data_IF_562720149104
#
_entry.id   IF_562720149104
#
_cell.length_a   1.000
_cell.length_b   1.000
_cell.length_c   1.000
_cell.angle_alpha   90.00
_cell.angle_beta   90.00
_cell.angle_gamma   90.00
#
_symmetry.space_group_name_H-M   'P 1'
#
loop_
_entity.id
_entity.type
_entity.pdbx_description
1 polymer ?
#
# COMPACT_ATOMS: atom_id res chain seq x y z
N UNK A 1 -59.21 -27.85 -18.54
CA UNK A 1 -59.62 -28.87 -17.78
C UNK A 1 -58.82 -28.44 -16.41
N UNK A 2 -59.08 -27.87 -15.52
CA UNK A 2 -59.98 -28.35 -14.33
C UNK A 2 -59.33 -29.42 -13.41
N UNK A 3 -59.64 -29.37 -11.96
CA UNK A 3 -60.18 -28.11 -11.33
C UNK A 3 -59.67 -28.52 -9.66
N UNK A 4 -59.75 -27.54 -8.96
CA UNK A 4 -60.06 -27.88 -7.07
C UNK A 4 -60.05 -28.86 -6.54
N UNK A 5 -59.68 -28.84 -5.33
CA UNK A 5 -59.40 -29.34 -3.93
C UNK A 5 -61.22 -28.90 -3.97
N UNK A 6 -61.75 -29.07 -2.14
CA UNK A 6 -61.65 -29.34 -0.86
C UNK A 6 -62.42 -30.30 -0.23
N UNK A 7 -62.07 -30.55 1.34
CA UNK A 7 -62.74 -30.43 2.42
C UNK A 7 -63.54 -31.40 3.19
N UNK A 8 -63.98 -31.49 4.21
CA UNK A 8 -64.96 -32.10 5.15
C UNK A 8 -64.15 -33.42 5.59
N UNK A 9 -63.78 -33.39 7.04
CA UNK A 9 -64.71 -32.95 8.54
C UNK A 9 -65.58 -33.99 9.00
N UNK A 10 -65.31 -34.20 10.50
CA UNK A 10 -66.32 -34.77 11.34
C UNK A 10 -65.99 -36.24 11.82
N UNK A 11 -66.03 -36.85 12.76
CA UNK A 11 -67.11 -36.13 14.24
C UNK A 11 -66.96 -37.50 15.27
N UNK A 12 -66.99 -37.10 16.14
CA UNK A 12 -67.56 -37.73 17.87
C UNK A 12 -66.86 -39.11 17.78
N UNK A 13 -66.35 -38.72 19.50
CA UNK A 13 -66.37 -39.33 20.83
C UNK A 13 -66.93 -40.84 20.74
N UNK A 14 -65.79 -41.58 21.72
CA UNK A 14 -66.55 -42.93 22.16
C UNK A 14 -66.04 -43.27 23.64
N UNK A 15 -67.00 -43.07 24.36
CA UNK A 15 -65.92 -43.57 25.76
C UNK A 15 -66.42 -44.86 26.25
N UNK A 16 -65.14 -45.55 26.93
CA UNK A 16 -65.40 -46.39 28.21
C UNK A 16 -63.59 -46.25 29.09
N UNK A 17 -63.73 -45.83 30.46
CA UNK A 17 -64.47 -46.12 31.28
C UNK A 17 -63.73 -47.89 31.72
N UNK A 18 -62.91 -47.49 32.80
CA UNK A 18 -62.07 -48.71 33.47
C UNK A 18 -60.97 -47.52 34.44
N UNK A 19 -61.52 -47.18 35.89
CA UNK A 19 -61.10 -47.38 37.11
C UNK A 19 -59.82 -48.39 37.95
N UNK A 20 -58.70 -47.85 37.32
CA UNK A 20 -57.86 -48.81 38.40
C UNK A 20 -57.10 -48.01 39.53
N UNK A 21 -57.29 -48.08 40.59
CA UNK A 21 -56.49 -47.07 41.67
C UNK A 21 -55.43 -48.05 42.31
N UNK A 22 -54.46 -48.06 42.59
CA UNK A 22 -53.39 -48.39 43.71
C UNK A 22 -52.38 -47.60 43.18
N UNK A 23 -51.34 -47.17 44.49
CA UNK A 23 -51.10 -46.08 45.68
C UNK A 23 -49.77 -45.17 45.55
N UNK A 24 -50.02 -44.45 46.14
CA UNK A 24 -49.17 -43.06 46.77
C UNK A 24 -47.79 -43.82 47.43
N UNK A 25 -46.67 -43.55 46.49
CA UNK A 25 -45.29 -43.37 47.70
C UNK A 25 -45.11 -41.79 47.74
N UNK A 26 -44.52 -41.54 48.63
CA UNK A 26 -43.66 -40.25 48.90
C UNK A 26 -42.16 -40.04 48.04
N UNK A 27 -41.47 -39.06 47.02
CA UNK A 27 -40.47 -38.74 46.82
C UNK A 27 -40.53 -37.21 47.39
N UNK A 28 -39.36 -36.89 48.07
CA UNK A 28 -38.96 -36.11 48.71
C UNK A 28 -38.43 -35.25 47.62
N UNK A 29 -39.06 -33.47 47.29
CA UNK A 29 -38.19 -33.12 46.24
C UNK A 29 -36.85 -32.25 47.12
N UNK A 30 -35.42 -32.63 46.64
CA UNK A 30 -34.51 -32.17 47.40
C UNK A 30 -34.65 -31.41 45.97
N UNK A 31 -34.80 -29.61 46.22
CA UNK A 31 -34.82 -29.58 44.76
C UNK A 31 -33.11 -28.41 44.79
N UNK A 32 -32.45 -28.59 43.72
CA UNK A 32 -30.98 -28.35 43.82
C UNK A 32 -30.98 -26.36 43.60
N UNK A 33 -30.65 -26.30 44.65
CA UNK A 33 -29.93 -24.24 44.69
C UNK A 33 -29.36 -24.01 43.13
N UNK A 34 -29.35 -23.82 42.36
CA UNK A 34 -28.76 -23.08 41.44
C UNK A 34 -28.08 -21.64 41.79
N UNK A 35 -26.92 -21.75 42.02
CA UNK A 35 -26.87 -20.08 41.95
C UNK A 35 -27.15 -19.57 41.07
N UNK A 36 -27.56 -18.18 41.32
CA UNK A 36 -27.96 -17.17 40.23
C UNK A 36 -26.75 -16.84 38.94
N UNK A 37 -28.08 -17.34 37.85
CA UNK A 37 -27.09 -16.22 36.48
C UNK A 37 -26.82 -14.85 36.24
N UNK A 38 -27.22 -13.79 37.45
CA UNK A 38 -26.53 -12.66 37.79
C UNK A 38 -25.45 -12.40 38.01
N UNK A 39 -25.16 -13.03 39.17
CA UNK A 39 -23.95 -13.03 39.51
C UNK A 39 -22.56 -13.24 38.49
N UNK A 40 -22.75 -14.42 37.61
CA UNK A 40 -21.71 -14.59 36.64
C UNK A 40 -21.86 -13.15 35.53
N UNK A 41 -22.89 -12.35 35.59
CA UNK A 41 -22.19 -11.48 34.47
C UNK A 41 -21.92 -10.31 34.74
N UNK A 42 -22.41 -10.25 36.44
CA UNK A 42 -21.67 -9.23 36.71
C UNK A 42 -19.79 -9.04 37.16
N UNK A 43 -19.89 -10.32 37.70
CA UNK A 43 -18.34 -10.55 37.44
C UNK A 43 -17.65 -10.59 36.29
N UNK A 44 -18.25 -10.71 35.07
CA UNK A 44 -17.86 -10.66 33.35
C UNK A 44 -17.79 -8.97 33.46
N UNK A 45 -18.64 -8.35 33.99
CA UNK A 45 -18.43 -6.65 33.97
C UNK A 45 -17.07 -6.67 35.02
N UNK A 46 -16.90 -6.73 35.93
CA UNK A 46 -16.09 -6.37 36.91
C UNK A 46 -14.93 -6.62 36.34
N UNK A 47 -14.62 -7.73 35.86
CA UNK A 47 -13.44 -8.32 35.03
C UNK A 47 -12.71 -7.51 33.74
N UNK A 48 -14.20 -7.10 32.83
CA UNK A 48 -13.97 -6.37 31.75
C UNK A 48 -13.75 -4.99 32.19
N UNK A 49 -14.23 -4.35 33.60
CA UNK A 49 -13.85 -2.96 33.57
C UNK A 49 -12.48 -3.17 34.19
N UNK A 50 -11.64 -3.56 34.94
CA UNK A 50 -11.03 -3.89 35.19
C UNK A 50 -9.62 -4.07 34.27
N UNK A 51 -9.91 -4.70 32.94
CA UNK A 51 -9.10 -4.67 31.87
C UNK A 51 -9.34 -3.35 31.08
N UNK A 52 -10.28 -2.47 30.99
CA UNK A 52 -10.42 -1.27 30.76
C UNK A 52 -9.28 -0.30 31.49
N UNK A 53 -9.55 0.00 32.77
CA UNK A 53 -8.54 0.62 33.75
C UNK A 53 -7.69 0.52 33.12
N UNK A 54 -6.87 -0.91 33.38
CA UNK A 54 -5.72 -1.34 32.79
C UNK A 54 -5.20 -0.78 31.60
N UNK A 55 -6.05 -0.69 30.32
CA UNK A 55 -6.15 0.01 29.00
C UNK A 55 -5.50 1.18 29.36
N UNK A 56 -6.79 2.19 29.76
CA UNK A 56 -6.60 3.57 30.18
C UNK A 56 -4.97 4.03 30.80
N UNK A 57 -4.70 3.21 32.20
CA UNK A 57 -3.16 3.26 32.52
C UNK A 57 -2.13 3.04 31.22
N UNK A 58 -2.16 2.17 30.16
CA UNK A 58 -1.14 1.93 29.17
C UNK A 58 -1.22 2.75 28.65
N UNK A 59 -2.38 3.42 27.97
CA UNK A 59 -2.74 4.56 26.79
C UNK A 59 -1.68 5.57 27.44
N UNK A 60 -2.01 6.04 28.77
CA UNK A 60 -1.22 7.31 29.65
C UNK A 60 0.34 6.82 28.95
N UNK A 61 0.76 6.15 29.44
CA UNK A 61 2.34 5.96 29.58
C UNK A 61 2.76 5.80 27.77
N UNK A 62 1.77 5.49 27.12
CA UNK A 62 1.91 5.52 25.32
C UNK A 62 2.52 7.20 25.23
N UNK A 63 1.57 7.62 25.65
CA UNK A 63 1.60 8.98 25.29
C UNK A 63 2.77 9.63 26.00
N UNK A 64 3.25 9.64 27.16
CA UNK A 64 4.14 9.73 27.65
C UNK A 64 5.61 9.40 26.87
N UNK A 65 5.40 7.99 26.81
CA UNK A 65 6.92 8.06 25.91
C UNK A 65 6.71 8.40 24.48
N UNK A 66 5.47 8.41 23.90
CA UNK A 66 6.03 9.00 22.31
C UNK A 66 6.17 10.68 22.88
N UNK A 67 6.06 11.16 23.58
CA UNK A 67 6.43 12.41 24.09
C UNK A 67 7.64 12.26 24.19
N UNK A 68 7.85 11.41 25.13
CA UNK A 68 9.81 11.51 25.03
C UNK A 68 10.37 11.14 24.18
N UNK A 69 10.05 10.09 23.21
CA UNK A 69 10.39 10.09 21.62
C UNK A 69 10.32 11.51 20.80
N UNK A 70 9.10 12.11 20.64
CA UNK A 70 9.44 13.07 19.91
C UNK A 70 10.23 14.27 20.23
N UNK A 71 10.59 14.56 21.76
CA UNK A 71 11.74 15.57 21.96
C UNK A 71 13.19 14.97 21.86
N UNK A 72 13.30 13.30 22.11
CA UNK A 72 14.96 13.04 21.27
C UNK A 72 14.55 13.37 19.93
N UNK A 73 13.71 13.25 19.10
CA UNK A 73 13.69 13.25 17.57
C UNK A 73 14.03 15.14 17.03
N UNK A 74 13.43 15.94 18.12
CA UNK A 74 14.08 17.51 18.11
C UNK A 74 14.94 17.53 18.48
N UNK A 75 15.55 16.59 19.23
CA UNK A 75 16.89 17.15 19.88
C UNK A 75 18.25 16.46 18.46
N UNK A 76 17.72 15.72 17.79
CA UNK A 76 18.85 14.76 16.86
C UNK A 76 18.31 15.94 15.63
N UNK A 77 17.01 16.40 15.08
CA UNK A 77 17.12 17.49 14.39
C UNK A 77 17.80 18.65 14.54
N UNK A 78 17.76 19.10 15.36
CA UNK A 78 18.99 20.33 15.68
C UNK A 78 20.11 20.24 15.81
N UNK A 79 20.96 18.59 15.77
CA UNK A 79 22.13 18.52 15.47
C UNK A 79 22.29 18.15 14.32
N UNK A 80 21.54 18.08 13.47
CA UNK A 80 21.38 17.52 11.98
C UNK A 80 21.65 18.71 11.39
N UNK A 81 20.56 19.51 11.48
CA UNK A 81 20.43 21.09 10.90
C UNK A 81 22.18 21.91 11.46
N UNK A 82 22.75 21.70 12.55
CA UNK A 82 23.58 22.45 12.58
C UNK A 82 24.89 21.54 12.19
N UNK A 83 24.66 20.54 11.88
CA UNK A 83 26.05 19.86 10.96
C UNK A 83 25.56 19.55 9.45
N UNK A 84 24.64 20.26 9.02
CA UNK A 84 24.30 20.25 7.10
C UNK A 84 24.26 18.33 7.39
N UNK A 85 23.51 17.61 8.13
CA UNK A 85 23.27 16.23 7.55
C UNK A 85 21.67 16.11 7.30
N UNK A 86 22.25 14.94 6.07
CA UNK A 86 20.28 14.53 5.93
C UNK A 86 19.44 14.16 6.37
N UNK A 87 18.04 14.93 6.37
CA UNK A 87 16.71 15.31 6.58
C UNK A 87 16.34 13.37 6.97
N UNK A 88 16.39 13.08 5.61
CA UNK A 88 15.71 11.72 5.34
C UNK A 88 16.64 10.49 5.43
N UNK A 89 16.31 9.60 6.17
CA UNK A 89 17.70 8.26 6.77
C UNK A 89 16.32 7.02 6.43
N UNK A 90 16.41 6.90 5.19
CA UNK A 90 15.30 5.46 5.36
C UNK A 90 16.07 4.29 5.86
N UNK A 91 17.27 4.42 5.51
CA UNK A 91 18.16 3.04 6.39
C UNK A 91 18.02 2.93 7.95
N UNK A 92 17.42 4.19 8.40
CA UNK A 92 17.81 4.13 9.81
C UNK A 92 16.02 3.78 10.47
N UNK A 93 14.73 3.95 9.44
CA UNK A 93 13.60 3.67 9.48
C UNK A 93 13.67 2.10 9.44
N UNK A 94 14.22 1.57 8.16
CA UNK A 94 13.91 0.42 8.25
C UNK A 94 14.92 -0.48 9.27
N UNK A 95 15.99 -0.57 9.92
CA UNK A 95 16.69 -0.70 11.20
C UNK A 95 16.25 -0.67 12.18
N UNK A 96 14.94 0.23 12.89
CA UNK A 96 14.08 0.71 13.64
C UNK A 96 13.32 -0.49 13.48
N UNK A 97 12.57 -0.42 12.51
CA UNK A 97 11.26 -1.45 12.43
C UNK A 97 11.74 -2.64 12.35
N UNK A 98 12.85 -3.41 12.32
CA UNK A 98 13.08 -4.85 11.55
C UNK A 98 13.35 -4.59 13.49
N UNK A 99 13.95 -4.23 14.24
CA UNK A 99 14.63 -4.25 15.34
C UNK A 99 13.27 -4.38 16.51
N UNK A 100 12.33 -3.59 15.82
CA UNK A 100 10.97 -3.70 17.01
C UNK A 100 10.53 -5.19 16.34
N UNK A 101 10.63 -5.62 14.96
CA UNK A 101 9.43 -6.63 15.06
C UNK A 101 10.51 -8.00 15.50
N UNK A 102 11.88 -8.06 15.49
CA UNK A 102 12.59 -9.13 16.56
C UNK A 102 12.29 -8.65 17.73
N UNK A 103 11.88 -7.74 18.74
CA UNK A 103 11.93 -7.29 19.94
C UNK A 103 10.28 -7.93 20.09
N UNK A 104 9.58 -8.71 19.30
CA UNK A 104 7.76 -8.18 19.12
C UNK A 104 8.03 -10.11 19.69
N UNK A 105 7.30 -9.82 21.33
CA UNK A 105 7.02 -11.10 22.11
C UNK A 105 5.51 -10.86 22.32
N UNK A 106 4.80 -9.76 21.81
CA UNK A 106 3.52 -9.54 22.02
C UNK A 106 2.30 -10.19 21.13
N UNK A 107 1.24 -10.49 21.03
CA UNK A 107 0.00 -10.47 20.28
C UNK A 107 0.04 -10.13 19.19
N UNK A 108 0.36 -9.12 18.79
CA UNK A 108 0.55 -8.13 17.56
C UNK A 108 1.02 -8.76 16.44
N UNK A 109 0.67 -8.67 15.54
CA UNK A 109 1.03 -9.11 13.99
C UNK A 109 2.40 -8.00 13.87
N UNK A 110 3.33 -8.61 13.19
CA UNK A 110 4.72 -7.78 12.39
C UNK A 110 4.11 -6.69 11.56
N UNK A 111 3.28 -7.05 10.99
CA UNK A 111 2.46 -5.74 9.87
C UNK A 111 1.83 -4.87 10.66
N UNK A 112 1.07 -4.98 11.81
CA UNK A 112 0.61 -3.91 12.66
C UNK A 112 1.73 -3.17 13.30
N UNK A 113 2.45 -3.65 13.71
CA UNK A 113 3.54 -3.24 14.79
C UNK A 113 4.42 -2.44 13.37
N UNK A 114 4.49 -2.31 12.12
CA UNK A 114 5.16 -1.80 11.38
C UNK A 114 3.96 -0.62 10.96
N UNK A 115 3.17 -0.67 10.62
CA UNK A 115 2.33 0.63 10.46
C UNK A 115 2.18 1.52 11.44
N UNK A 116 1.84 0.86 12.69
CA UNK A 116 1.67 1.51 14.26
C UNK A 116 3.24 2.28 14.01
N UNK A 117 4.37 2.07 13.98
CA UNK A 117 5.46 2.48 13.94
C UNK A 117 6.02 3.66 12.70
N UNK A 118 5.56 3.19 12.12
CA UNK A 118 5.57 4.52 10.69
C UNK A 118 5.01 5.03 10.66
N UNK A 119 3.41 5.35 11.31
CA UNK A 119 3.05 6.51 11.71
C UNK A 119 3.73 7.37 12.95
N UNK A 120 3.82 6.77 14.28
CA UNK A 120 5.08 7.42 15.20
C UNK A 120 6.10 7.95 14.54
N UNK A 121 6.72 6.85 13.88
CA UNK A 121 7.64 7.73 13.13
C UNK A 121 7.39 9.04 12.26
N UNK A 122 6.79 8.84 11.31
CA UNK A 122 5.92 10.27 10.97
C UNK A 122 5.51 11.41 11.73
N UNK A 123 5.59 11.22 12.76
CA UNK A 123 4.77 12.37 13.38
C UNK A 123 6.19 12.46 14.23
N UNK A 124 6.69 11.68 14.56
CA UNK A 124 8.42 12.23 14.93
C UNK A 124 9.25 13.30 14.47
N UNK A 125 9.19 12.69 13.29
CA UNK A 125 9.54 13.78 11.78
C UNK A 125 9.12 15.31 11.55
N UNK A 126 7.59 14.99 11.78
CA UNK A 126 6.73 16.25 11.56
C UNK A 126 7.20 17.39 12.73
N UNK A 127 7.17 16.81 13.81
CA UNK A 127 7.45 17.80 14.57
C UNK A 127 8.72 18.48 14.64
N UNK A 128 9.98 17.90 13.93
CA UNK A 128 11.28 18.92 13.87
C UNK A 128 11.49 19.95 12.58
N UNK A 129 10.47 19.15 11.47
CA UNK A 129 9.84 20.18 10.67
C UNK A 129 9.12 19.12 9.38
N UNK A 130 8.34 19.38 8.77
CA UNK A 130 7.12 18.73 7.81
C UNK A 130 8.20 17.82 6.88
N UNK A 131 8.27 17.01 6.30
CA UNK A 131 9.20 16.34 5.17
C UNK A 131 7.91 16.66 3.96
N UNK A 132 8.52 17.60 3.16
CA UNK A 132 7.71 17.61 1.81
C UNK A 132 8.21 16.67 0.80
N UNK A 133 6.93 16.10 0.06
CA UNK A 133 6.77 14.90 -0.38
C UNK A 133 6.32 15.13 -1.92
N UNK A 134 7.16 15.39 -2.51
CA UNK A 134 6.79 15.59 -4.44
C UNK A 134 5.74 14.44 -4.98
N UNK A 135 4.71 14.70 -5.71
CA UNK A 135 4.25 13.19 -6.58
C UNK A 135 3.51 13.51 -7.77
N UNK A 136 3.44 12.35 -8.20
CA UNK A 136 2.54 12.65 -9.36
C UNK A 136 0.68 12.42 -9.43
N UNK A 137 0.53 13.94 -9.47
CA UNK A 137 -0.75 14.17 -8.78
C UNK A 137 -1.61 13.98 -9.71
N UNK A 138 -3.20 14.08 -9.47
CA UNK A 138 -3.12 15.13 -8.60
C UNK A 138 -3.66 14.78 -7.07
N UNK A 139 -3.81 15.01 -5.92
CA UNK A 139 -4.13 14.38 -4.73
C UNK A 139 -5.22 13.01 -4.87
N UNK A 140 -5.23 12.19 -3.86
CA UNK A 140 -6.12 11.21 -4.21
C UNK A 140 -5.49 9.98 -5.47
N UNK A 141 -4.68 10.15 -6.42
CA UNK A 141 -3.86 9.31 -7.08
C UNK A 141 -3.08 7.82 -6.56
N UNK A 142 -3.06 7.19 -6.35
CA UNK A 142 -2.16 5.88 -6.47
C UNK A 142 -0.55 6.41 -6.01
N UNK A 143 0.05 7.08 -6.80
CA UNK A 143 1.03 7.92 -5.99
C UNK A 143 1.03 8.78 -4.76
N UNK A 144 -0.15 9.44 -4.45
CA UNK A 144 0.00 9.92 -3.53
C UNK A 144 -0.37 8.67 -2.54
N UNK A 145 -1.42 7.79 -2.75
CA UNK A 145 -1.52 6.77 -1.68
C UNK A 145 -0.32 6.03 -1.15
N UNK A 146 0.62 5.84 -2.26
CA UNK A 146 2.00 5.39 -2.38
C UNK A 146 2.58 5.47 -1.53
N UNK A 147 2.94 7.00 -1.30
CA UNK A 147 3.90 8.18 -0.78
C UNK A 147 3.02 8.50 0.83
N UNK A 148 1.83 8.39 0.86
CA UNK A 148 1.23 8.54 2.11
C UNK A 148 1.28 6.95 2.93
N UNK A 149 1.51 6.15 2.60
CA UNK A 149 1.94 4.64 2.97
C UNK A 149 3.12 4.58 3.64
N UNK A 150 3.85 5.06 2.85
CA UNK A 150 5.68 4.87 2.98
C UNK A 150 6.09 6.09 3.72
N UNK A 151 5.67 7.23 3.73
CA UNK A 151 6.17 8.18 4.28
C UNK A 151 5.29 8.41 5.96
N UNK A 152 4.11 8.01 6.18
CA UNK A 152 2.70 8.42 7.28
C UNK A 152 2.69 9.89 6.72
N UNK A 153 0.90 9.79 7.14
CA UNK A 153 0.25 10.68 7.18
C UNK A 153 0.69 11.78 7.32
N UNK A 154 1.51 11.96 7.91
CA UNK A 154 1.50 13.69 8.46
C UNK A 154 2.83 14.43 8.15
N UNK A 155 2.89 14.25 6.61
CA UNK A 155 4.14 14.43 5.92
C UNK A 155 3.32 15.77 5.12
N UNK A 156 4.07 16.59 4.56
CA UNK A 156 3.47 17.47 3.54
C UNK A 156 3.41 17.00 2.16
N UNK A 157 2.57 16.46 1.53
CA UNK A 157 2.25 16.14 0.56
C UNK A 157 2.39 17.24 -0.52
N UNK A 158 2.90 17.17 -1.56
CA UNK A 158 3.08 18.22 -2.46
C UNK A 158 2.53 17.20 -3.99
N UNK A 159 0.91 17.82 -4.16
CA UNK A 159 0.72 17.36 -6.16
C UNK A 159 1.58 17.92 -7.10
N UNK A 160 1.91 17.07 -8.17
CA UNK A 160 2.41 18.02 -9.28
C UNK A 160 1.44 17.64 -10.59
N UNK A 161 1.63 18.26 -11.57
CA UNK A 161 0.50 18.00 -12.66
C UNK A 161 1.70 17.11 -13.73
N UNK A 162 2.89 17.17 -13.89
CA UNK A 162 4.09 16.02 -14.31
C UNK A 162 5.01 15.64 -13.81
N UNK A 163 5.56 14.15 -14.05
CA UNK A 163 6.96 13.74 -13.58
C UNK A 163 8.09 14.42 -13.15
N UNK A 164 8.39 15.34 -14.52
CA UNK A 164 9.36 16.50 -14.68
C UNK A 164 9.34 17.21 -13.53
N UNK A 165 8.00 17.99 -13.05
CA UNK A 165 7.74 18.96 -12.29
C UNK A 165 7.76 18.24 -10.48
N UNK A 166 8.09 17.15 -10.87
CA UNK A 166 8.36 16.39 -9.64
C UNK A 166 9.87 16.15 -9.45
N UNK A 167 10.55 15.83 -10.34
CA UNK A 167 11.86 16.07 -10.61
C UNK A 167 12.62 17.47 -10.42
N UNK A 168 11.96 18.23 -10.69
CA UNK A 168 12.68 19.92 -10.36
C UNK A 168 12.16 20.04 -9.37
N UNK A 169 11.20 20.03 -8.48
CA UNK A 169 10.71 20.31 -6.93
C UNK A 169 11.98 19.73 -6.08
N UNK A 170 12.66 18.48 -6.47
CA UNK A 170 13.59 17.95 -6.09
C UNK A 170 14.95 18.29 -5.97
N UNK A 171 15.32 18.89 -6.91
CA UNK A 171 16.47 19.16 -7.40
C UNK A 171 16.43 20.59 -7.37
N UNK A 172 15.33 21.45 -6.76
CA UNK A 172 15.56 22.68 -6.76
C UNK A 172 15.19 22.54 -4.65
N UNK A 173 15.25 21.77 -4.74
CA UNK A 173 15.32 21.66 -2.75
C UNK A 173 13.50 22.18 -2.44
N UNK A 174 12.76 22.57 -2.99
CA UNK A 174 11.45 23.08 -2.46
C UNK A 174 10.91 21.74 -1.94
N UNK A 175 11.11 20.54 -2.30
CA UNK A 175 11.09 19.01 -1.58
C UNK A 175 12.17 18.77 -1.27
N UNK A 176 11.93 17.74 -0.43
CA UNK A 176 13.09 17.17 0.02
C UNK A 176 12.98 15.42 -0.59
N UNK A 177 11.99 15.05 -0.96
CA UNK A 177 11.83 13.71 -1.86
C UNK A 177 10.93 13.99 -2.42
N UNK A 178 10.91 12.80 -4.07
CA UNK A 178 10.07 12.75 -4.66
C UNK A 178 9.15 11.61 -4.70
N UNK A 179 8.04 11.15 -5.22
CA UNK A 179 7.30 9.59 -5.83
C UNK A 179 7.04 9.54 -6.68
N UNK A 180 8.16 9.09 -7.79
CA UNK A 180 7.37 8.86 -9.47
C UNK A 180 7.77 7.23 -9.26
N UNK A 181 6.69 6.81 -10.58
CA UNK A 181 6.04 5.25 -11.04
C UNK A 181 6.97 4.82 -11.82
N UNK A 182 7.60 3.65 -11.89
CA UNK A 182 8.97 3.63 -12.81
C UNK A 182 7.99 2.43 -13.67
N UNK A 183 7.23 1.54 -12.72
CA UNK A 183 7.16 0.14 -13.70
C UNK A 183 5.50 -0.04 -12.98
N UNK A 184 4.87 -0.26 -13.75
CA UNK A 184 3.16 -1.16 -13.80
C UNK A 184 3.41 -2.58 -14.07
N UNK A 185 2.73 -3.36 -13.47
CA UNK A 185 3.01 -4.92 -13.51
C UNK A 185 2.23 -5.19 -15.09
N UNK A 186 1.00 -4.17 -15.22
CA UNK A 186 0.02 -4.29 -16.27
C UNK A 186 0.25 -3.67 -17.07
N UNK A 187 1.16 -2.66 -17.29
CA UNK A 187 1.17 -1.08 -18.13
C UNK A 187 2.80 -1.45 -18.60
N UNK A 188 3.60 -1.93 -17.98
CA UNK A 188 5.23 -1.57 -18.04
C UNK A 188 5.78 -0.57 -17.58
N UNK A 189 6.37 -0.44 -18.36
CA UNK A 189 7.82 0.96 -17.68
C UNK A 189 6.99 2.09 -17.97
N UNK A 190 7.31 3.19 -17.42
CA UNK A 190 7.27 4.90 -17.27
C UNK A 190 8.18 5.37 -17.69
N UNK A 191 8.00 5.49 -19.24
CA UNK A 191 9.13 5.91 -19.77
C UNK A 191 9.40 7.13 -19.46
N UNK A 192 8.43 8.31 -19.18
CA UNK A 192 9.32 9.43 -18.76
C UNK A 192 9.93 9.33 -17.76
N UNK A 193 9.72 8.74 -16.39
CA UNK A 193 10.98 8.28 -15.29
C UNK A 193 11.97 7.79 -15.45
N UNK A 194 12.37 7.17 -16.56
CA UNK A 194 13.44 6.71 -17.09
C UNK A 194 14.41 7.58 -17.65
N UNK A 195 13.94 8.39 -18.57
CA UNK A 195 14.23 9.34 -19.82
C UNK A 195 15.08 10.33 -18.69
N UNK A 196 14.43 10.41 -17.78
CA UNK A 196 14.16 11.95 -16.03
C UNK A 196 15.69 11.60 -15.81
N UNK A 197 15.90 10.28 -15.53
CA UNK A 197 17.21 9.80 -14.52
C UNK A 197 18.67 9.57 -15.44
N UNK A 198 18.18 10.00 -17.01
CA UNK A 198 19.51 10.13 -17.79
C UNK A 198 20.17 11.29 -17.28
N UNK A 199 18.66 12.94 -17.39
CA UNK A 199 19.17 14.14 -17.44
C UNK A 199 20.20 14.78 -15.64
N UNK A 200 18.88 13.68 -14.87
CA UNK A 200 18.91 14.75 -13.42
C UNK A 200 19.76 13.97 -12.68
N UNK A 201 20.60 14.33 -11.56
CA UNK A 201 21.50 14.11 -10.76
C UNK A 201 20.98 13.85 -9.54
N UNK A 202 19.08 13.24 -9.05
CA UNK A 202 18.79 12.71 -8.65
C UNK A 202 19.14 11.28 -7.75
N UNK A 203 19.37 10.73 -6.72
CA UNK A 203 19.27 9.52 -6.44
C UNK A 203 18.34 9.13 -5.82
N UNK A 204 17.79 7.56 -6.33
CA UNK A 204 16.93 6.57 -6.26
C UNK A 204 17.12 6.24 -4.29
N UNK A 205 16.30 7.07 -3.70
CA UNK A 205 16.65 6.80 -2.15
C UNK A 205 15.76 5.31 -1.56
N UNK A 206 14.60 4.77 -2.32
CA UNK A 206 13.62 3.59 -2.05
C UNK A 206 12.90 3.34 -3.26
N UNK A 207 12.09 2.52 -2.72
CA UNK A 207 11.30 1.82 -3.91
C UNK A 207 9.96 1.54 -2.54
N UNK A 208 9.02 1.06 -3.52
CA UNK A 208 7.59 1.25 -3.13
C UNK A 208 7.19 0.78 -3.87
N UNK A 209 6.55 -0.79 -3.25
CA UNK A 209 5.36 -1.51 -4.34
C UNK A 209 4.22 -1.17 -3.83
N UNK A 210 3.60 -1.47 -4.63
CA UNK A 210 2.11 -0.40 -4.49
C UNK A 210 0.79 -1.31 -5.11
N UNK A 211 -0.40 -2.08 -4.53
CA UNK A 211 -1.06 -2.90 -4.88
C UNK A 211 -2.28 -1.78 -5.61
N UNK A 212 -2.56 -1.82 -6.93
CA UNK A 212 -3.63 -1.04 -7.88
C UNK A 212 -4.68 -1.70 -7.24
N UNK A 213 -5.18 -0.91 -5.96
CA UNK A 213 -6.60 -1.67 -5.79
C UNK A 213 -8.13 -0.77 -6.68
N UNK A 214 -8.84 -0.78 -7.70
CA UNK A 214 -9.89 -0.10 -8.26
C UNK A 214 -10.95 -0.11 -7.47
N UNK A 215 -11.74 0.99 -7.18
CA UNK A 215 -12.79 0.86 -6.44
C UNK A 215 -13.99 1.81 -7.26
N UNK A 216 -15.65 0.86 -7.11
CA UNK A 216 -16.10 1.19 -7.89
C UNK A 216 -16.60 2.66 -6.62
N UNK A 217 -16.65 3.74 -7.09
CA UNK A 217 -17.44 4.59 -6.19
C UNK A 217 -18.48 5.76 -6.53
N UNK A 218 -19.49 6.00 -5.91
CA UNK A 218 -20.66 6.69 -6.35
C UNK A 218 -21.47 7.38 -4.83
N UNK A 219 -22.45 8.74 -4.91
CA UNK A 219 -23.12 9.55 -4.04
C UNK A 219 -24.02 8.29 -4.06
N UNK A 220 -25.06 7.50 -4.64
CA UNK A 220 -25.79 6.44 -4.59
C UNK A 220 -25.36 5.24 -3.32
N UNK A 221 -26.24 4.48 -2.96
CA UNK A 221 -25.79 3.80 -2.09
C UNK A 221 -26.06 2.27 -2.89
N UNK A 222 -26.14 2.39 -3.94
CA UNK A 222 -26.68 0.82 -4.40
C UNK A 222 -26.06 0.86 -6.40
N UNK A 223 -25.45 0.24 -7.29
CA UNK A 223 -25.58 -0.04 -8.05
C UNK A 223 -26.70 0.58 -9.02
N UNK A 224 -27.58 -0.02 -8.68
CA UNK A 224 -29.04 0.00 -9.39
C UNK A 224 -29.40 1.81 -9.79
N UNK A 225 -29.35 1.81 -10.81
CA UNK A 225 -29.75 3.38 -11.28
C UNK A 225 -28.82 4.53 -11.62
N UNK A 226 -27.14 3.95 -11.91
CA UNK A 226 -26.17 4.56 -12.39
C UNK A 226 -26.17 4.42 -13.48
N UNK A 227 -26.26 5.55 -14.31
CA UNK A 227 -26.06 5.59 -16.19
C UNK A 227 -24.14 6.16 -16.94
N UNK A 228 -23.69 6.65 -15.88
CA UNK A 228 -22.64 7.23 -15.99
C UNK A 228 -21.61 6.37 -15.18
N UNK A 229 -20.13 5.64 -16.07
CA UNK A 229 -19.06 5.69 -15.05
C UNK A 229 -17.50 6.61 -15.62
N UNK A 230 -17.28 7.24 -15.02
CA UNK A 230 -16.25 8.04 -15.39
C UNK A 230 -14.99 7.51 -14.61
N UNK A 231 -13.95 7.57 -15.09
CA UNK A 231 -12.39 6.83 -15.28
C UNK A 231 -11.70 7.40 -16.05
N UNK A 232 -9.91 7.39 -15.89
CA UNK A 232 -9.05 7.45 -16.36
C UNK A 232 -9.58 6.10 -17.69
N UNK A 233 -8.58 6.67 -18.99
CA UNK A 233 -8.76 5.41 -19.71
C UNK A 233 -8.22 3.69 -19.91
N UNK A 234 -7.30 4.37 -19.64
CA UNK A 234 -6.70 3.15 -18.61
C UNK A 234 -7.33 2.36 -17.72
N UNK A 235 -7.69 2.84 -16.52
CA UNK A 235 -8.36 2.64 -14.98
C UNK A 235 -9.60 1.70 -15.66
N UNK A 236 -10.13 2.64 -16.98
CA UNK A 236 -11.25 1.86 -17.37
C UNK A 236 -11.14 0.71 -17.79
N UNK A 237 -10.45 0.50 -18.47
CA UNK A 237 -9.38 -1.11 -19.47
C UNK A 237 -8.99 -1.76 -19.10
N UNK A 238 -8.70 -1.94 -17.70
CA UNK A 238 -8.45 -2.20 -16.19
C UNK A 238 -9.75 -2.86 -15.62
N UNK A 239 -11.08 -2.72 -15.91
CA UNK A 239 -11.63 -2.95 -14.99
C UNK A 239 -12.98 -3.40 -16.10
N UNK A 240 -12.83 -3.55 -17.36
CA UNK A 240 -13.65 -3.79 -18.54
C UNK A 240 -14.57 -4.72 -18.14
N UNK A 241 -14.13 -6.27 -17.65
CA UNK A 241 -14.46 -7.34 -17.33
C UNK A 241 -15.71 -7.29 -16.20
N UNK A 242 -15.43 -6.83 -15.56
CA UNK A 242 -16.24 -6.24 -14.24
C UNK A 242 -17.33 -5.15 -14.62
N UNK A 243 -16.81 -4.48 -15.23
CA UNK A 243 -18.03 -3.27 -15.98
C UNK A 243 -18.85 -3.79 -16.72
N UNK A 244 -18.55 -4.46 -17.70
CA UNK A 244 -19.61 -5.44 -18.90
C UNK A 244 -20.08 -5.94 -18.25
N UNK A 245 -20.20 -6.98 -16.67
CA UNK A 245 -20.39 -7.94 -16.46
C UNK A 245 -21.61 -7.59 -15.40
N UNK A 246 -21.03 -5.93 -14.74
CA UNK A 246 -22.26 -5.72 -13.29
C UNK A 246 -22.53 -4.73 -13.73
N UNK A 247 -22.19 -3.49 -15.21
CA UNK A 247 -22.78 -2.35 -14.95
C UNK A 247 -23.32 -2.34 -16.88
N UNK A 248 -23.64 -3.28 -17.53
CA UNK A 248 -23.67 -3.44 -18.85
C UNK A 248 -24.31 -2.32 -19.75
N UNK A 249 -25.37 -1.52 -18.99
CA UNK A 249 -25.84 -0.50 -19.75
C UNK A 249 -25.29 0.91 -19.14
N UNK A 250 -24.16 0.87 -18.60
CA UNK A 250 -23.56 2.05 -18.20
C UNK A 250 -22.81 2.31 -19.31
N UNK A 251 -23.01 3.82 -19.24
CA UNK A 251 -21.55 4.81 -20.45
C UNK A 251 -21.06 4.80 -19.49
N UNK A 252 -19.55 4.48 -20.20
CA UNK A 252 -18.06 4.85 -19.75
C UNK A 252 -17.52 6.06 -20.42
N UNK A 253 -17.40 6.97 -20.08
CA UNK A 253 -16.82 8.17 -20.10
C UNK A 253 -15.25 8.65 -19.17
N UNK A 254 -14.23 8.70 -20.38
CA UNK A 254 -12.97 8.68 -20.20
C UNK A 254 -13.11 10.16 -19.33
N UNK A 255 -11.86 10.48 -18.28
CA UNK A 255 -11.14 11.61 -17.40
C UNK A 255 -10.26 11.69 -17.58
N UNK A 256 -9.63 12.85 -17.27
CA UNK A 256 -8.00 13.09 -16.91
C UNK A 256 -7.07 11.98 -16.17
N UNK A 257 -7.93 12.08 -14.81
CA UNK A 257 -7.54 11.19 -13.48
C UNK A 257 -8.30 10.13 -12.84
N UNK A 258 -8.48 9.31 -12.26
CA UNK A 258 -8.96 8.73 -11.38
C UNK A 258 -9.74 9.64 -10.34
N UNK A 259 -9.03 10.51 -9.84
CA UNK A 259 -8.75 11.55 -9.01
C UNK A 259 -9.85 12.64 -9.38
N UNK A 260 -9.92 13.12 -10.52
CA UNK A 260 -10.36 13.95 -11.61
C UNK A 260 -12.19 13.26 -11.65
N UNK A 261 -12.07 11.70 -11.89
CA UNK A 261 -13.25 11.24 -12.34
C UNK A 261 -14.57 11.17 -11.05
N UNK A 262 -12.95 10.73 -9.84
CA UNK A 262 -14.30 10.87 -8.43
C UNK A 262 -14.46 12.21 -8.24
N UNK A 263 -14.28 13.11 -8.59
CA UNK A 263 -14.83 14.65 -8.44
C UNK A 263 -16.00 14.72 -8.94
N UNK A 264 -15.64 14.46 -10.79
CA UNK A 264 -17.31 14.20 -10.96
C UNK A 264 -18.41 13.54 -10.51
N UNK A 265 -18.00 12.62 -10.28
CA UNK A 265 -19.08 11.51 -9.50
C UNK A 265 -19.90 12.12 -8.30
N UNK A 266 -18.76 12.48 -7.39
CA UNK A 266 -19.43 13.63 -6.68
C UNK A 266 -20.12 14.90 -6.86
N UNK A 267 -20.50 15.14 -8.33
CA UNK A 267 -20.97 16.13 -8.61
C UNK A 267 -22.29 15.80 -9.29
N UNK A 268 -21.91 15.05 -9.87
CA UNK A 268 -23.41 14.32 -10.73
C UNK A 268 -24.46 13.57 -9.94
N UNK A 269 -25.68 13.40 -10.07
CA UNK A 269 -26.26 12.10 -9.68
C UNK A 269 -26.68 11.09 -10.27
N UNK A 270 -26.40 10.32 -9.78
CA UNK A 270 -26.44 9.01 -11.10
C UNK A 270 -25.18 8.47 -11.74
N UNK A 271 -24.34 8.73 -11.31
CA UNK A 271 -23.11 8.34 -11.96
C UNK A 271 -22.03 7.71 -10.93
N UNK A 272 -21.06 7.11 -11.29
CA UNK A 272 -19.52 6.18 -10.73
C UNK A 272 -18.62 6.93 -11.36
N UNK A 273 -17.93 6.31 -10.38
CA UNK A 273 -16.22 6.73 -10.79
C UNK A 273 -15.45 5.68 -10.36
N UNK A 274 -14.55 5.27 -10.87
CA UNK A 274 -13.33 4.09 -10.90
C UNK A 274 -12.20 5.09 -10.47
N UNK A 275 -11.69 4.27 -9.16
CA UNK A 275 -10.59 4.97 -8.44
C UNK A 275 -9.81 4.64 -7.63
N UNK A 276 -9.12 5.07 -6.49
CA UNK A 276 -8.64 4.55 -5.20
C UNK A 276 -9.73 4.74 -4.34
N UNK A 277 -9.31 4.01 -3.19
CA UNK A 277 -10.13 4.01 -1.56
C UNK A 277 -9.95 5.45 -1.19
N UNK A 278 -8.72 6.21 -1.18
CA UNK A 278 -8.68 7.47 -1.26
C UNK A 278 -9.69 8.79 -2.09
N UNK A 279 -9.48 8.58 -3.09
CA UNK A 279 -10.73 9.20 -3.62
C UNK A 279 -11.86 9.43 -3.56
N UNK A 280 -12.37 7.76 -3.15
CA UNK A 280 -13.89 7.48 -2.73
C UNK A 280 -14.54 8.57 -1.20
N UNK A 281 -13.38 8.30 0.09
CA UNK A 281 -13.08 8.44 1.25
C UNK A 281 -13.21 10.20 1.03
N UNK A 282 -12.24 10.84 0.15
CA UNK A 282 -12.00 12.26 0.14
C UNK A 282 -13.25 12.82 -0.65
N UNK A 283 -13.95 12.46 -1.14
CA UNK A 283 -15.04 12.66 -2.13
C UNK A 283 -16.63 12.34 -1.27
N UNK A 284 -16.29 12.08 -0.07
CA UNK A 284 -17.64 11.59 0.45
C UNK A 284 -18.20 10.32 -0.23
N UNK A 285 -17.92 9.43 -0.68
CA UNK A 285 -18.47 8.68 -1.80
C UNK A 285 -18.62 7.23 -1.08
N UNK A 286 -19.99 6.63 -1.44
CA UNK A 286 -19.69 4.85 -1.27
C UNK A 286 -18.98 4.15 -1.81
N UNK A 287 -18.30 3.79 -1.29
CA UNK A 287 -17.45 2.44 -1.95
C UNK A 287 -18.72 1.42 -2.34
N UNK A 288 -19.12 1.12 -3.88
CA UNK A 288 -20.04 0.01 -3.86
C UNK A 288 -19.52 -0.54 -4.04
N UNK A 289 -18.29 -1.26 -4.48
CA UNK A 289 -17.53 -2.67 -4.71
C UNK A 289 -15.69 -2.03 -4.94
N UNK A 290 -15.16 -2.92 -4.72
CA UNK A 290 -14.10 -2.64 -4.09
C UNK A 290 -12.80 -3.49 -5.04
N UNK A 291 -11.90 -3.75 -5.04
CA UNK A 291 -10.84 -4.70 -6.09
C UNK A 291 -11.74 -5.35 -7.57
N UNK A 292 -12.31 -4.22 -8.26
CA UNK A 292 -13.09 -4.45 -9.41
C UNK A 292 -11.85 -4.96 -10.58
N UNK A 293 -10.76 -4.50 -10.77
CA UNK A 293 -9.68 -4.48 -11.28
C UNK A 293 -10.01 -5.95 -12.05
N UNK A 294 -9.20 -6.62 -13.68
CA UNK A 294 -9.15 -7.65 -14.08
C UNK A 294 -8.53 -8.78 -13.68
N UNK A 295 -7.22 -7.82 -12.93
CA UNK A 295 -5.74 -8.42 -12.89
C UNK A 295 -5.78 -8.43 -11.42
N UNK A 296 -5.81 -9.34 -10.45
CA UNK A 296 -5.59 -8.80 -8.74
C UNK A 296 -4.35 -8.64 -8.50
N UNK A 297 -3.47 -8.69 -9.15
CA UNK A 297 -2.06 -8.84 -8.69
C UNK A 297 -1.16 -7.39 -9.84
N UNK A 298 -2.05 -6.05 -9.75
CA UNK A 298 -1.51 -4.80 -10.42
C UNK A 298 -1.26 -4.16 -9.59
N UNK A 299 0.48 -4.04 -10.01
CA UNK A 299 0.89 -3.77 -8.84
C UNK A 299 1.60 -2.53 -9.48
N UNK A 300 1.59 -1.02 -9.10
CA UNK A 300 2.78 -0.58 -9.42
C UNK A 300 4.00 0.01 -8.70
N UNK A 301 5.28 -0.06 -9.35
CA UNK A 301 6.37 0.27 -8.71
C UNK A 301 6.95 1.58 -8.51
N UNK A 302 7.02 2.34 -7.09
CA UNK A 302 7.36 3.51 -7.38
C UNK A 302 8.93 3.68 -6.82
N UNK A 303 9.79 4.81 -7.54
CA UNK A 303 11.10 5.08 -7.17
C UNK A 303 10.62 6.30 -5.75
N UNK A 304 11.52 6.32 -4.95
CA UNK A 304 11.44 7.44 -4.12
C UNK A 304 12.76 7.90 -4.61
N UNK A 305 12.64 9.91 -5.17
CA UNK A 305 13.74 10.19 -5.28
C UNK A 305 14.40 11.21 -4.48
N UNK A 306 15.93 11.54 -3.99
CA UNK A 306 15.98 12.28 -3.24
C UNK A 306 17.63 13.05 -3.73
N UNK A 307 17.99 13.46 -3.06
CA UNK A 307 19.59 14.43 -3.51
C UNK A 307 20.37 13.33 -2.59
N UNK A 308 20.38 12.95 -1.78
CA UNK A 308 21.13 11.84 -1.11
C UNK A 308 21.63 10.53 -1.39
N UNK A 309 22.48 10.28 -0.93
CA UNK A 309 22.91 8.53 -0.97
C UNK A 309 22.40 8.02 0.31
N UNK A 310 22.21 6.59 0.37
CA UNK A 310 21.61 5.47 1.03
C UNK A 310 23.42 4.84 1.85
N UNK A 311 23.56 5.04 2.74
CA UNK A 311 24.51 3.99 3.17
C UNK A 311 24.10 2.54 3.55
N UNK A 312 25.09 1.54 2.99
CA UNK A 312 24.32 -0.31 3.00
C UNK A 312 23.44 -0.41 4.21
N UNK A 313 22.39 -1.51 4.04
CA UNK A 313 21.42 -1.94 5.48
C UNK A 313 21.54 -3.14 5.37
N UNK A 314 22.17 -4.07 3.76
CA UNK A 314 22.44 -5.39 4.43
C UNK A 314 21.65 -6.16 3.61
N UNK A 315 20.57 -5.39 3.31
CA UNK A 315 19.50 -5.69 2.24
C UNK A 315 19.20 -5.10 0.87
N UNK A 316 20.40 -4.23 0.29
CA UNK A 316 19.74 -3.61 -0.37
C UNK A 316 19.69 -3.68 -1.54
N UNK A 317 19.09 -2.69 -2.63
CA UNK A 317 19.11 -3.25 -4.20
C UNK A 317 19.43 -1.57 -4.45
N UNK A 318 20.89 -2.10 -5.90
CA UNK A 318 21.48 -0.79 -6.72
C UNK A 318 20.62 -0.54 -7.64
N UNK A 319 20.06 0.43 -8.09
CA UNK A 319 20.05 0.62 -9.74
C UNK A 319 20.74 1.71 -10.13
N UNK A 320 21.29 1.01 -11.88
CA UNK A 320 22.18 1.42 -12.56
C UNK A 320 21.70 1.64 -13.99
N UNK A 321 22.38 2.82 -14.57
CA UNK A 321 21.65 2.81 -16.17
C UNK A 321 23.35 2.59 -16.90
N UNK A 322 23.54 1.98 -18.24
CA UNK A 322 24.59 1.97 -18.91
C UNK A 322 24.30 2.09 -20.49
N UNK A 323 24.92 2.70 -20.85
CA UNK A 323 25.02 2.57 -22.39
C UNK A 323 26.12 1.81 -23.25
N UNK A 324 25.74 0.86 -23.92
CA UNK A 324 27.13 -0.25 -24.75
C UNK A 324 26.95 0.36 -25.98
N UNK A 325 27.88 -0.19 -26.68
CA UNK A 325 28.50 0.26 -28.05
C UNK A 325 27.55 -1.01 -28.64
N UNK A 326 27.09 -0.51 -29.84
CA UNK A 326 26.30 -0.97 -30.64
C UNK A 326 26.91 -1.94 -31.62
N UNK A 327 27.28 -2.90 -30.81
CA UNK A 327 28.17 -4.47 -31.62
C UNK A 327 27.73 -5.42 -30.58
N UNK A 328 27.46 -6.81 -31.75
CA UNK A 328 27.27 -8.13 -31.04
C UNK A 328 27.89 -8.47 -30.00
N UNK A 329 27.54 -9.09 -28.95
CA UNK A 329 27.85 -9.31 -27.61
C UNK A 329 27.93 -8.58 -26.57
N UNK A 330 27.77 -7.15 -26.79
CA UNK A 330 28.06 -6.32 -25.82
C UNK A 330 27.65 -6.12 -24.32
N UNK A 331 25.87 -6.32 -24.59
CA UNK A 331 25.23 -6.88 -23.63
C UNK A 331 25.47 -7.74 -22.80
N UNK A 332 25.88 -8.91 -23.69
CA UNK A 332 25.97 -10.37 -23.19
C UNK A 332 27.21 -10.63 -22.09
N UNK A 333 28.12 -9.51 -22.74
CA UNK A 333 29.95 -8.91 -22.06
C UNK A 333 29.41 -8.65 -20.92
N UNK A 334 28.20 -7.11 -20.94
CA UNK A 334 28.18 -6.83 -19.57
C UNK A 334 27.26 -7.42 -18.41
N UNK A 335 26.41 -8.51 -18.82
CA UNK A 335 25.84 -9.12 -18.00
C UNK A 335 26.81 -10.16 -17.48
N UNK A 336 27.73 -10.82 -17.85
CA UNK A 336 28.47 -12.07 -17.67
C UNK A 336 29.52 -11.34 -16.35
N UNK A 337 29.74 -10.61 -16.31
CA UNK A 337 30.35 -9.62 -14.87
C UNK A 337 29.23 -9.65 -13.60
N UNK A 338 27.96 -9.66 -14.08
CA UNK A 338 27.28 -10.00 -12.67
C UNK A 338 26.88 -11.62 -12.59
N UNK A 339 26.73 -12.19 -13.85
CA UNK A 339 27.32 -13.71 -13.14
C UNK A 339 28.35 -14.50 -12.56
N UNK A 340 29.25 -14.05 -13.02
CA UNK A 340 30.79 -14.42 -12.74
C UNK A 340 31.11 -13.74 -11.30
N UNK A 341 30.11 -12.77 -10.80
CA UNK A 341 30.32 -12.39 -9.38
C UNK A 341 28.90 -12.79 -8.42
N UNK A 342 28.19 -13.64 -9.01
CA UNK A 342 26.77 -13.94 -8.50
C UNK A 342 25.95 -12.97 -7.92
N UNK A 343 25.92 -12.17 -8.70
CA UNK A 343 25.00 -10.68 -8.46
C UNK A 343 23.86 -11.31 -9.26
N UNK A 344 22.57 -11.48 -8.29
CA UNK A 344 21.13 -11.06 -8.86
C UNK A 344 20.86 -10.33 -9.48
N UNK A 345 20.38 -10.27 -10.74
CA UNK A 345 19.39 -9.15 -11.26
C UNK A 345 17.81 -9.19 -10.81
N UNK A 346 17.47 -8.18 -10.51
CA UNK A 346 15.94 -8.25 -10.13
C UNK A 346 15.30 -7.20 -11.45
N UNK A 347 15.71 -6.57 -12.34
CA UNK A 347 15.67 -6.02 -13.29
C UNK A 347 16.12 -5.83 -14.68
N UNK A 348 15.62 -5.81 -15.74
CA UNK A 348 16.50 -5.54 -16.90
C UNK A 348 15.74 -4.55 -18.00
N UNK A 349 15.58 -3.75 -18.04
CA UNK A 349 15.07 -3.08 -19.45
C UNK A 349 16.09 -2.02 -20.48
N UNK A 350 16.04 -2.34 -22.04
CA UNK A 350 16.45 -1.89 -23.20
C UNK A 350 15.67 -0.66 -23.33
N UNK A 351 15.95 0.37 -23.88
CA UNK A 351 15.82 1.48 -24.44
C UNK A 351 16.18 1.85 -25.54
N UNK A 352 16.00 2.90 -26.66
CA UNK A 352 16.70 3.28 -27.53
C UNK A 352 16.77 4.48 -27.32
N UNK A 353 18.16 5.09 -27.09
CA UNK A 353 18.60 6.51 -27.13
C UNK A 353 17.99 7.84 -28.32
N UNK A 354 17.11 8.74 -27.72
CA UNK A 354 16.24 9.59 -28.32
C UNK A 354 17.28 10.60 -29.24
N UNK A 355 18.97 10.88 -28.94
CA UNK A 355 19.48 11.70 -29.74
C UNK A 355 20.52 10.45 -30.57
N UNK A 356 20.91 9.76 -30.15
CA UNK A 356 21.55 8.75 -30.99
C UNK A 356 21.12 7.56 -31.66
N UNK A 357 21.08 7.56 -32.95
CA UNK A 357 19.86 6.42 -33.74
C UNK A 357 20.83 5.33 -33.61
N UNK A 358 20.63 3.87 -32.84
CA UNK A 358 20.48 2.40 -32.70
C UNK A 358 22.04 2.36 -32.01
N UNK A 359 21.84 3.84 -30.33
CA UNK A 359 22.52 3.39 -29.43
C UNK A 359 21.47 3.10 -28.35
N UNK A 360 21.40 1.93 -27.44
CA UNK A 360 20.30 1.58 -26.30
C UNK A 360 20.82 1.96 -24.83
N UNK A 361 20.21 2.32 -24.43
CA UNK A 361 20.55 2.67 -22.82
C UNK A 361 19.66 1.40 -21.82
N UNK A 362 20.73 0.72 -21.24
CA UNK A 362 20.00 -0.41 -20.49
C UNK A 362 20.01 -0.07 -19.18
N UNK A 363 18.92 -0.37 -18.61
CA UNK A 363 18.24 -0.24 -17.21
C UNK A 363 18.52 -1.43 -16.17
N UNK A 364 19.37 -1.66 -15.39
CA UNK A 364 19.44 -2.82 -14.26
C UNK A 364 19.50 -2.27 -13.11
N UNK A 365 18.56 -3.16 -12.10
CA UNK A 365 17.97 -3.29 -10.80
C UNK A 365 18.92 -4.58 -9.78
N UNK A 366 19.79 -4.46 -9.85
CA UNK A 366 20.88 -5.59 -8.95
C UNK A 366 20.74 -5.84 -7.07
N UNK A 367 20.59 -6.41 -6.56
CA UNK A 367 20.46 -7.11 -5.11
C UNK A 367 22.18 -6.45 -4.82
N UNK A 368 22.23 -6.27 -4.08
CA UNK A 368 23.49 -5.44 -3.26
C UNK A 368 23.58 -3.83 -3.28
N UNK A 369 24.09 -3.60 -2.81
CA UNK A 369 24.97 -2.11 -2.34
C UNK A 369 26.11 -2.00 -2.95
N UNK A 370 25.99 -0.43 -3.63
CA UNK A 370 27.47 -0.08 -4.62
C UNK A 370 28.60 -0.19 -3.64
N UNK A 371 28.61 0.15 -2.16
CA UNK A 371 29.96 -0.02 -1.27
C UNK A 371 30.10 -1.59 -1.19
N UNK A 372 29.42 -2.40 -1.20
CA UNK A 372 29.99 -3.85 -1.49
C UNK A 372 30.88 -4.47 -2.56
N UNK A 373 31.86 -5.02 -1.55
CA UNK A 373 33.36 -5.16 -2.45
C UNK A 373 32.92 -5.95 -4.13
N UNK A 374 31.65 -6.77 -4.34
CA UNK A 374 32.02 -7.38 -5.64
C UNK A 374 30.87 -6.57 -6.58
N UNK A 375 29.61 -5.80 -5.68
CA UNK A 375 28.77 -5.06 -6.82
C UNK A 375 30.46 -3.80 -7.31
N UNK A 376 31.20 -3.21 -6.27
CA UNK A 376 32.07 -2.57 -6.80
C UNK A 376 32.37 -2.48 -7.64
N UNK A 377 33.55 -4.08 -7.81
CA UNK A 377 34.07 -4.25 -8.77
C UNK A 377 33.23 -4.29 -10.11
N UNK A 378 32.46 -5.20 -10.12
CA UNK A 378 31.14 -5.12 -11.52
C UNK A 378 30.88 -3.84 -11.22
N UNK A 379 30.62 -2.77 -11.09
CA UNK A 379 30.35 -1.35 -11.43
C UNK A 379 31.90 -1.02 -12.08
N UNK A 380 32.89 -0.54 -11.35
CA UNK A 380 34.23 -0.28 -12.03
C UNK A 380 34.79 -0.99 -13.37
N UNK A 381 34.14 -2.38 -13.47
CA UNK A 381 34.56 -3.11 -14.69
C UNK A 381 33.91 -2.25 -16.16
N UNK A 382 31.95 -2.70 -15.18
CA UNK A 382 31.35 -1.89 -16.61
C UNK A 382 31.38 -0.44 -17.18
N UNK A 383 32.48 0.41 -16.02
CA UNK A 383 32.44 1.52 -16.66
C UNK A 383 33.90 1.89 -17.38
N UNK A 384 34.40 0.71 -17.32
CA UNK A 384 35.73 0.80 -17.97
C UNK A 384 35.19 0.00 -19.32
N UNK A 385 34.25 -0.53 -20.02
CA UNK A 385 33.60 -1.32 -21.06
C UNK A 385 32.55 -0.63 -21.60
N UNK A 386 31.39 0.85 -20.84
CA UNK A 386 30.52 0.92 -21.05
C UNK A 386 30.96 2.30 -21.92
N UNK A 387 30.44 3.18 -22.44
CA UNK A 387 30.20 4.23 -23.30
C UNK A 387 30.14 5.65 -21.96
N UNK A 388 29.05 5.01 -21.08
CA UNK A 388 27.93 5.75 -19.96
C UNK A 388 27.74 4.99 -19.14
N UNK A 389 28.10 5.01 -17.95
CA UNK A 389 27.70 3.94 -16.64
C UNK A 389 27.28 5.21 -15.84
N UNK A 390 26.14 4.99 -14.88
CA UNK A 390 25.25 5.88 -14.04
C UNK A 390 24.64 4.63 -12.90
N UNK A 391 25.55 5.20 -12.01
CA UNK A 391 24.49 4.35 -10.51
C UNK A 391 23.26 5.63 -10.29
N UNK A 392 22.16 5.28 -10.27
CA UNK A 392 21.03 5.78 -10.20
C UNK A 392 20.79 5.75 -8.31
N UNK A 393 21.43 4.78 -7.80
CA UNK A 393 21.36 4.61 -6.12
C UNK A 393 21.43 3.49 -5.74
N UNK A 394 21.73 3.72 -4.70
CA UNK A 394 21.46 2.60 -3.45
C UNK A 394 20.81 2.35 -2.56
N UNK A 395 19.53 1.31 -2.53
CA UNK A 395 18.70 2.11 -1.39
C UNK A 395 18.08 0.31 -0.61
N UNK A 396 17.20 0.46 0.37
CA UNK A 396 16.90 -0.58 0.99
C UNK A 396 15.53 -1.42 -0.06
N UNK A 397 15.65 -2.65 0.12
CA UNK A 397 15.05 -3.37 -0.69
C UNK A 397 13.62 -3.12 -0.44
N UNK A 398 12.75 -2.58 -1.50
CA UNK A 398 11.18 -2.65 -0.99
C UNK A 398 10.61 -4.34 -1.33
N UNK A 399 9.74 -4.68 -0.24
CA UNK A 399 9.20 -5.80 -0.33
C UNK A 399 7.67 -6.01 -1.38
N UNK A 400 7.45 -6.56 -1.57
CA UNK A 400 6.04 -6.78 -2.65
C UNK A 400 4.99 -7.19 -1.39
N UNK A 401 3.82 -6.20 -1.32
CA UNK A 401 3.17 -6.95 -0.45
C UNK A 401 2.48 -7.93 -0.31
N UNK A 402 3.04 -8.78 0.51
CA UNK A 402 2.82 -10.45 0.29
C UNK A 402 0.94 -10.56 0.47
N UNK A 403 0.87 -10.99 -0.78
CA UNK A 403 -0.73 -11.79 -0.66
C UNK A 403 -1.32 -12.51 0.67
N UNK A 404 -1.92 -12.20 1.31
CA UNK A 404 -2.91 -13.03 2.50
C UNK A 404 -4.45 -13.52 1.87
N UNK A 405 -4.27 -14.83 0.66
CA UNK A 405 -5.68 -15.03 0.24
C UNK A 405 -6.73 -15.37 0.85
N UNK A 406 -6.78 -15.38 2.41
CA UNK A 406 -7.21 -15.53 3.58
C UNK A 406 -8.43 -15.15 3.98
N UNK A 407 -8.85 -13.51 3.47
CA UNK A 407 -10.34 -12.77 4.25
C UNK A 407 -11.13 -12.67 2.78
N UNK A 408 -11.16 -13.40 1.69
CA UNK A 408 -12.77 -13.61 1.27
C UNK A 408 -13.11 -14.22 0.50
N UNK A 409 -13.76 -14.88 1.65
CA UNK A 409 -14.53 -16.02 1.69
C UNK A 409 -15.62 -16.00 2.86
N UNK A 410 -16.44 -14.87 3.05
CA UNK A 410 -17.78 -14.76 3.63
C UNK A 410 -18.69 -14.08 2.58
#
# INVERSE_FOLDING_TARGET
MTDRTPFFAGLTLGLAGGRNRRPNQKAAHLRPVYPPRQENHDMVADQINQQRQRIDEIDRQIVDLLNERALCAMAIGRSKNAGGLPEFAPEREQAIIDALERHNQGPLSGQSLRGIFAEIISACRAVQRPLRVAFLGPATTFSHQAAMRHFGSSCEFAPHRSIIDVFHEVERSHAQVGVVPVENSSEGQVSVTLDLFLESDLNVCGEIYARISQVLMSKEAAIEGIQRVYSHPQALNQCRNWLARNMPMATLIESTSTAAAAQKAAQEDGSAAVGSILAARQGGLNALAIDIQDNPHNTTRFFVIGRQKCPPTGNDKTSILFVTHHKPGMLFSALKHFADSGINLTRIESRPLKNTPWEYVFFIDMAGHVEDAQVRQVINTLDEETRLLKVLGSYPMGEPEAWNGAEQAV
#
